data_IF_505178434603
#
_entry.id   IF_505178434603
#
_cell.length_a   1.000
_cell.length_b   1.000
_cell.length_c   1.000
_cell.angle_alpha   90.00
_cell.angle_beta   90.00
_cell.angle_gamma   90.00
#
_symmetry.space_group_name_H-M   'P 1'
#
loop_
_entity.id
_entity.type
_entity.pdbx_description
1 polymer ?
2 non-polymer ?
3 water ?
#
# COMPACT_ATOMS: atom_id res chain seq x y z
N UNK A 4 -15.87 -15.06 4.46
CA UNK A 4 -16.58 -13.87 4.91
C UNK A 4 -15.77 -12.62 5.37
N UNK A 5 -14.43 -12.58 5.21
CA UNK A 5 -13.73 -11.37 5.69
C UNK A 5 -14.26 -10.09 5.07
N UNK A 6 -14.51 -10.08 3.77
CA UNK A 6 -15.00 -8.87 3.14
C UNK A 6 -16.44 -8.54 3.52
N UNK A 7 -17.15 -9.46 4.19
CA UNK A 7 -18.49 -9.12 4.69
C UNK A 7 -18.43 -8.05 5.77
N UNK A 8 -17.27 -7.84 6.37
CA UNK A 8 -17.08 -6.82 7.39
C UNK A 8 -16.93 -5.42 6.82
N UNK A 9 -16.91 -5.28 5.50
CA UNK A 9 -16.57 -4.02 4.86
C UNK A 9 -17.47 -3.79 3.67
N UNK A 10 -17.84 -2.53 3.45
CA UNK A 10 -18.43 -2.17 2.17
C UNK A 10 -17.36 -2.29 1.09
N UNK A 11 -17.71 -2.91 -0.03
CA UNK A 11 -16.70 -3.13 -1.05
C UNK A 11 -17.39 -3.33 -2.39
N UNK A 12 -16.61 -3.15 -3.46
CA UNK A 12 -17.10 -3.35 -4.81
C UNK A 12 -16.03 -4.07 -5.61
N UNK A 13 -16.39 -5.19 -6.21
CA UNK A 13 -15.49 -5.91 -7.09
C UNK A 13 -15.43 -5.18 -8.42
N UNK A 14 -14.22 -4.84 -8.86
CA UNK A 14 -14.04 -4.14 -10.14
C UNK A 14 -13.72 -5.11 -11.26
N UNK A 15 -12.80 -6.04 -11.03
CA UNK A 15 -12.49 -7.12 -11.97
C UNK A 15 -12.31 -8.40 -11.17
N UNK A 16 -11.93 -9.48 -11.85
CA UNK A 16 -11.58 -10.72 -11.17
C UNK A 16 -10.27 -10.62 -10.38
N UNK A 17 -9.54 -9.51 -10.53
CA UNK A 17 -8.34 -9.27 -9.74
C UNK A 17 -8.55 -8.22 -8.65
N UNK A 18 -9.22 -7.12 -8.97
CA UNK A 18 -9.16 -5.91 -8.16
C UNK A 18 -10.52 -5.65 -7.53
N UNK A 19 -10.53 -5.51 -6.20
CA UNK A 19 -11.71 -5.13 -5.43
C UNK A 19 -11.37 -3.89 -4.62
N UNK A 20 -12.31 -2.94 -4.54
CA UNK A 20 -12.12 -1.72 -3.75
C UNK A 20 -12.91 -1.86 -2.45
N UNK A 21 -12.29 -1.48 -1.34
CA UNK A 21 -12.84 -1.72 0.00
C UNK A 21 -12.81 -0.41 0.77
N UNK A 22 -13.89 -0.11 1.47
CA UNK A 22 -13.94 1.08 2.32
C UNK A 22 -13.51 0.70 3.74
N UNK A 23 -12.39 1.23 4.21
CA UNK A 23 -12.01 1.00 5.59
C UNK A 23 -10.51 1.18 5.79
N UNK A 24 -10.01 0.51 6.82
CA UNK A 24 -8.61 0.62 7.26
C UNK A 24 -7.85 -0.57 6.67
N UNK A 25 -6.86 -0.30 5.82
CA UNK A 25 -6.12 -1.40 5.19
C UNK A 25 -5.51 -2.34 6.21
N UNK A 26 -5.13 -1.84 7.39
CA UNK A 26 -4.55 -2.72 8.40
C UNK A 26 -5.61 -3.71 8.88
N UNK A 27 -6.86 -3.23 9.03
CA UNK A 27 -7.91 -4.11 9.52
C UNK A 27 -8.31 -5.13 8.46
N UNK A 28 -8.26 -4.73 7.20
CA UNK A 28 -8.54 -5.67 6.12
C UNK A 28 -7.48 -6.76 6.07
N UNK A 29 -6.20 -6.35 6.10
CA UNK A 29 -5.12 -7.32 6.07
C UNK A 29 -5.19 -8.29 7.25
N UNK A 30 -5.63 -7.81 8.41
CA UNK A 30 -5.73 -8.68 9.59
C UNK A 30 -6.68 -9.85 9.34
N UNK A 31 -7.66 -9.66 8.45
CA UNK A 31 -8.62 -10.72 8.14
C UNK A 31 -8.01 -11.85 7.32
N UNK A 32 -6.89 -11.59 6.65
CA UNK A 32 -6.25 -12.55 5.76
C UNK A 32 -4.85 -12.87 6.26
N UNK A 33 -4.68 -14.06 6.83
CA UNK A 33 -3.36 -14.49 7.31
C UNK A 33 -2.31 -14.59 6.22
N UNK A 34 -2.72 -14.81 4.97
CA UNK A 34 -1.76 -14.97 3.88
C UNK A 34 -1.55 -13.71 3.08
N UNK A 35 -2.17 -12.60 3.48
CA UNK A 35 -2.06 -11.38 2.70
C UNK A 35 -0.68 -10.74 2.85
N UNK A 36 -0.27 -10.01 1.81
CA UNK A 36 0.88 -9.11 1.87
C UNK A 36 0.30 -7.71 1.91
N UNK A 37 0.65 -6.96 2.96
CA UNK A 37 0.14 -5.60 3.13
C UNK A 37 1.15 -4.61 2.56
N UNK A 38 0.69 -3.70 1.70
CA UNK A 38 1.55 -2.69 1.10
C UNK A 38 1.61 -1.48 2.03
N UNK A 39 2.82 -0.99 2.27
CA UNK A 39 3.03 0.29 2.93
C UNK A 39 3.45 1.32 1.90
N UNK A 40 2.83 2.50 1.95
CA UNK A 40 3.21 3.64 1.12
C UNK A 40 4.32 4.37 1.84
N UNK A 41 5.55 4.11 1.43
CA UNK A 41 6.73 4.52 2.17
C UNK A 41 7.51 5.60 1.41
N UNK A 42 8.60 6.06 2.03
CA UNK A 42 9.53 6.99 1.41
C UNK A 42 10.91 6.34 1.27
N UNK A 43 11.84 7.05 0.64
CA UNK A 43 13.14 6.48 0.30
C UNK A 43 13.92 5.99 1.50
N UNK A 44 13.70 6.57 2.68
CA UNK A 44 14.46 6.21 3.88
C UNK A 44 13.62 5.40 4.86
N UNK A 45 12.44 4.92 4.43
CA UNK A 45 11.54 4.13 5.28
C UNK A 45 11.31 4.81 6.64
N UNK A 46 11.14 6.13 6.61
CA UNK A 46 10.79 6.89 7.81
C UNK A 46 9.27 6.99 7.90
N UNK A 47 8.68 6.25 8.84
CA UNK A 47 7.23 6.04 8.87
C UNK A 47 6.56 7.00 9.85
N UNK A 48 6.60 8.29 9.49
CA UNK A 48 6.20 9.34 10.42
C UNK A 48 4.73 9.70 10.45
N UNK A 49 3.94 9.17 9.53
CA UNK A 49 2.53 9.53 9.46
C UNK A 49 1.86 8.81 8.31
N UNK A 50 0.62 9.18 8.04
CA UNK A 50 -0.06 8.48 6.95
C UNK A 50 -0.24 7.00 7.30
N UNK A 51 -0.43 6.19 6.25
CA UNK A 51 -0.60 4.77 6.54
C UNK A 51 0.69 4.17 7.11
N UNK A 52 1.86 4.71 6.73
CA UNK A 52 3.11 4.18 7.26
C UNK A 52 3.18 4.35 8.77
N UNK A 53 2.79 5.52 9.28
CA UNK A 53 2.74 5.71 10.73
C UNK A 53 1.73 4.81 11.40
N UNK A 54 0.61 4.54 10.72
CA UNK A 54 -0.41 3.65 11.28
C UNK A 54 0.06 2.20 11.30
N UNK A 55 0.69 1.76 10.20
CA UNK A 55 1.25 0.42 10.18
C UNK A 55 2.30 0.27 11.27
N UNK A 56 3.18 1.26 11.39
CA UNK A 56 4.22 1.19 12.42
C UNK A 56 3.60 1.11 13.82
N UNK A 57 2.60 1.95 14.10
CA UNK A 57 1.96 1.90 15.42
C UNK A 57 1.32 0.54 15.68
N UNK A 58 0.63 -0.01 14.67
CA UNK A 58 0.04 -1.34 14.82
C UNK A 58 1.08 -2.40 15.16
N UNK A 59 2.29 -2.26 14.64
CA UNK A 59 3.40 -3.17 14.92
C UNK A 59 4.14 -2.85 16.21
N UNK A 60 3.62 -1.89 16.99
CA UNK A 60 4.23 -1.48 18.25
C UNK A 60 5.67 -1.00 18.04
N UNK A 61 5.92 -0.36 16.90
CA UNK A 61 7.23 0.19 16.59
C UNK A 61 8.19 -0.77 15.93
N UNK A 62 7.83 -2.06 15.80
CA UNK A 62 8.78 -3.01 15.24
C UNK A 62 9.08 -2.73 13.78
N UNK A 63 8.09 -2.24 13.02
CA UNK A 63 8.33 -1.94 11.61
C UNK A 63 9.40 -0.87 11.46
N UNK A 64 9.35 0.17 12.29
CA UNK A 64 10.37 1.21 12.17
C UNK A 64 11.75 0.69 12.56
N UNK A 65 11.81 -0.14 13.62
CA UNK A 65 13.11 -0.69 14.04
C UNK A 65 13.70 -1.56 12.92
N UNK A 66 12.86 -2.38 12.27
CA UNK A 66 13.34 -3.23 11.18
C UNK A 66 13.71 -2.39 9.95
N UNK A 67 12.93 -1.35 9.67
CA UNK A 67 13.23 -0.45 8.56
C UNK A 67 14.58 0.24 8.76
N UNK A 68 14.82 0.74 9.97
CA UNK A 68 16.09 1.41 10.23
C UNK A 68 17.28 0.48 10.05
N UNK A 69 17.14 -0.79 10.49
CA UNK A 69 18.21 -1.75 10.27
C UNK A 69 18.49 -1.96 8.80
N UNK A 70 17.41 -2.07 8.02
CA UNK A 70 17.54 -2.33 6.59
C UNK A 70 18.25 -1.18 5.90
N UNK A 71 17.81 0.06 6.16
CA UNK A 71 18.37 1.20 5.44
C UNK A 71 19.82 1.45 5.84
N UNK A 72 20.15 1.24 7.12
CA UNK A 72 21.55 1.33 7.54
C UNK A 72 22.43 0.37 6.75
N UNK A 73 21.93 -0.84 6.51
CA UNK A 73 22.73 -1.87 5.85
C UNK A 73 22.79 -1.69 4.34
N UNK A 74 21.69 -1.27 3.72
CA UNK A 74 21.58 -1.23 2.27
C UNK A 74 21.61 0.18 1.68
N UNK A 75 21.48 1.22 2.50
CA UNK A 75 21.33 2.56 2.00
C UNK A 75 19.89 2.80 1.59
N UNK A 76 19.55 4.05 1.27
CA UNK A 76 18.16 4.38 0.94
C UNK A 76 17.72 3.76 -0.38
N UNK A 77 16.40 3.71 -0.55
CA UNK A 77 15.78 3.19 -1.75
C UNK A 77 15.59 4.31 -2.77
N UNK A 78 15.39 3.91 -4.02
CA UNK A 78 15.02 4.86 -5.08
C UNK A 78 13.50 4.93 -5.18
N UNK A 79 13.01 6.09 -5.64
CA UNK A 79 11.60 6.22 -5.95
C UNK A 79 11.21 5.14 -6.95
N UNK A 80 10.13 4.43 -6.67
CA UNK A 80 9.69 3.33 -7.50
C UNK A 80 10.11 1.96 -7.02
N UNK A 81 11.08 1.90 -6.11
CA UNK A 81 11.56 0.65 -5.53
C UNK A 81 10.54 0.07 -4.55
N UNK A 82 10.81 -1.17 -4.15
CA UNK A 82 10.02 -1.79 -3.11
C UNK A 82 10.90 -2.79 -2.38
N UNK A 83 10.57 -3.05 -1.12
CA UNK A 83 11.29 -4.05 -0.33
C UNK A 83 10.27 -4.82 0.49
N UNK A 84 10.38 -6.14 0.43
CA UNK A 84 9.54 -7.02 1.23
C UNK A 84 10.18 -7.20 2.60
N UNK A 85 9.45 -6.84 3.65
CA UNK A 85 9.93 -6.99 5.02
C UNK A 85 8.92 -7.82 5.82
N UNK A 86 9.18 -7.96 7.12
CA UNK A 86 8.35 -8.80 7.96
C UNK A 86 6.95 -8.21 8.11
N UNK A 87 6.01 -9.09 8.47
CA UNK A 87 4.63 -8.68 8.66
C UNK A 87 4.26 -8.33 10.09
N UNK A 88 5.06 -8.77 11.07
CA UNK A 88 4.87 -8.41 12.48
C UNK A 88 3.43 -8.71 12.96
N UNK A 89 2.90 -9.84 12.51
CA UNK A 89 1.56 -10.33 12.83
C UNK A 89 0.44 -9.46 12.23
N UNK A 90 0.76 -8.41 11.48
CA UNK A 90 -0.29 -7.68 10.78
C UNK A 90 -0.66 -8.37 9.49
N UNK A 91 0.28 -9.09 8.90
CA UNK A 91 0.14 -9.71 7.59
C UNK A 91 1.28 -10.71 7.44
N UNK A 92 1.22 -11.49 6.38
CA UNK A 92 2.30 -12.43 6.09
C UNK A 92 3.62 -11.69 5.90
N UNK A 93 3.58 -10.58 5.17
CA UNK A 93 4.71 -9.69 4.96
C UNK A 93 4.16 -8.29 4.72
N UNK A 94 5.03 -7.30 4.86
CA UNK A 94 4.72 -5.93 4.48
C UNK A 94 5.63 -5.58 3.32
N UNK A 95 5.04 -5.19 2.20
CA UNK A 95 5.77 -4.71 1.03
C UNK A 95 5.86 -3.19 1.10
N UNK A 96 7.04 -2.66 1.37
CA UNK A 96 7.24 -1.21 1.46
C UNK A 96 7.55 -0.70 0.07
N UNK A 97 6.70 0.20 -0.43
CA UNK A 97 6.78 0.70 -1.80
C UNK A 97 7.02 2.20 -1.75
N UNK A 98 7.97 2.68 -2.56
CA UNK A 98 8.34 4.10 -2.56
C UNK A 98 7.64 4.75 -3.75
N UNK A 99 6.50 5.36 -3.49
CA UNK A 99 5.77 6.04 -4.52
C UNK A 99 6.38 7.38 -4.86
N UNK A 100 6.08 7.89 -6.06
CA UNK A 100 6.60 9.21 -6.45
C UNK A 100 5.92 10.32 -5.65
N UNK A 101 6.72 11.33 -5.26
CA UNK A 101 6.24 12.49 -4.51
C UNK A 101 6.03 13.64 -5.50
N UNK A 102 4.76 13.88 -5.85
CA UNK A 102 4.44 14.93 -6.81
C UNK A 102 4.80 16.32 -6.31
N UNK A 103 4.86 16.51 -4.99
CA UNK A 103 5.35 17.77 -4.45
C UNK A 103 6.75 18.08 -4.96
N UNK A 104 7.60 17.06 -5.06
CA UNK A 104 8.97 17.18 -5.55
C UNK A 104 9.06 17.00 -7.05
N UNK A 105 7.92 17.00 -7.75
CA UNK A 105 7.85 16.85 -9.20
C UNK A 105 8.52 15.57 -9.67
N UNK A 106 8.40 14.52 -8.86
CA UNK A 106 8.91 13.20 -9.23
C UNK A 106 7.96 12.56 -10.25
N UNK A 107 8.51 11.65 -11.05
CA UNK A 107 7.78 11.09 -12.19
C UNK A 107 6.63 10.22 -11.68
N UNK A 108 5.40 10.69 -11.88
CA UNK A 108 4.23 9.96 -11.41
C UNK A 108 4.11 8.60 -12.09
N UNK A 109 4.65 8.46 -13.31
CA UNK A 109 4.59 7.16 -13.96
C UNK A 109 5.37 6.09 -13.22
N UNK A 110 6.23 6.45 -12.25
CA UNK A 110 6.88 5.43 -11.44
C UNK A 110 5.88 4.65 -10.60
N UNK A 111 4.61 5.08 -10.53
CA UNK A 111 3.60 4.27 -9.86
C UNK A 111 3.42 2.93 -10.53
N UNK A 112 3.68 2.85 -11.84
CA UNK A 112 3.60 1.56 -12.52
C UNK A 112 4.62 0.58 -11.95
N UNK A 113 5.83 1.06 -11.66
CA UNK A 113 6.84 0.18 -11.09
C UNK A 113 6.47 -0.24 -9.68
N UNK A 114 5.88 0.68 -8.92
CA UNK A 114 5.38 0.38 -7.58
C UNK A 114 4.36 -0.74 -7.60
N UNK A 115 3.36 -0.63 -8.46
CA UNK A 115 2.27 -1.58 -8.43
C UNK A 115 2.65 -2.91 -9.09
N UNK A 116 3.52 -2.90 -10.10
CA UNK A 116 4.00 -4.16 -10.68
C UNK A 116 4.60 -5.05 -9.62
N UNK A 117 5.26 -4.46 -8.63
CA UNK A 117 5.90 -5.25 -7.58
C UNK A 117 4.90 -6.07 -6.80
N UNK A 118 3.61 -5.69 -6.80
CA UNK A 118 2.60 -6.44 -6.08
C UNK A 118 2.34 -7.80 -6.70
N UNK A 119 2.68 -8.00 -7.98
CA UNK A 119 2.27 -9.20 -8.67
C UNK A 119 3.06 -10.43 -8.25
N UNK A 120 4.07 -10.27 -7.40
CA UNK A 120 4.84 -11.40 -6.91
C UNK A 120 4.10 -12.20 -5.85
N UNK A 121 2.99 -11.68 -5.34
CA UNK A 121 2.29 -12.26 -4.20
C UNK A 121 0.86 -12.60 -4.58
N UNK A 122 0.36 -13.75 -4.13
CA UNK A 122 -0.98 -14.18 -4.56
C UNK A 122 -2.11 -13.33 -4.00
N UNK A 123 -1.92 -12.70 -2.84
CA UNK A 123 -2.97 -11.86 -2.23
C UNK A 123 -2.34 -10.62 -1.64
N UNK A 124 -2.76 -9.45 -2.12
CA UNK A 124 -2.19 -8.17 -1.72
C UNK A 124 -3.30 -7.27 -1.21
N UNK A 125 -3.04 -6.60 -0.09
CA UNK A 125 -3.89 -5.56 0.46
C UNK A 125 -3.10 -4.26 0.37
N UNK A 126 -3.64 -3.27 -0.33
CA UNK A 126 -2.87 -2.04 -0.58
C UNK A 126 -3.70 -0.76 -0.43
N UNK A 127 -3.09 0.29 0.06
CA UNK A 127 -3.69 1.63 -0.06
C UNK A 127 -3.38 2.17 -1.45
N UNK A 128 -3.87 3.39 -1.72
CA UNK A 128 -3.53 4.04 -2.97
C UNK A 128 -2.21 4.78 -2.76
N UNK A 129 -1.14 4.19 -3.30
CA UNK A 129 0.20 4.74 -3.17
C UNK A 129 0.27 6.14 -3.78
N UNK A 130 0.96 7.05 -3.08
CA UNK A 130 1.20 8.43 -3.44
C UNK A 130 -0.03 9.30 -3.37
N UNK A 131 -1.18 8.78 -2.91
CA UNK A 131 -2.43 9.52 -2.94
C UNK A 131 -2.67 10.36 -1.69
N UNK A 132 -1.72 10.40 -0.77
CA UNK A 132 -1.87 11.20 0.43
C UNK A 132 -1.00 12.43 0.42
N UNK A 133 0.05 12.47 1.25
CA UNK A 133 0.89 13.66 1.24
C UNK A 133 1.70 13.78 -0.05
N UNK A 134 1.91 12.68 -0.77
CA UNK A 134 2.69 12.76 -2.01
C UNK A 134 1.92 13.42 -3.16
N UNK A 135 0.64 13.72 -2.98
CA UNK A 135 -0.05 14.68 -3.84
C UNK A 135 -0.59 14.17 -5.15
N UNK A 136 -0.60 12.86 -5.39
CA UNK A 136 -1.26 12.27 -6.54
C UNK A 136 -2.72 12.05 -6.18
N UNK A 137 -3.64 12.35 -7.10
CA UNK A 137 -5.04 12.13 -6.77
C UNK A 137 -5.34 10.63 -6.67
N UNK A 138 -6.15 10.22 -5.67
CA UNK A 138 -6.53 8.79 -5.59
C UNK A 138 -7.03 8.23 -6.90
N UNK A 139 -7.80 9.00 -7.66
CA UNK A 139 -8.32 8.51 -8.94
C UNK A 139 -7.20 8.14 -9.89
N UNK A 140 -6.11 8.93 -9.88
CA UNK A 140 -4.97 8.66 -10.74
C UNK A 140 -4.18 7.46 -10.23
N UNK A 141 -3.90 7.41 -8.92
CA UNK A 141 -3.21 6.26 -8.36
C UNK A 141 -3.96 4.98 -8.67
N UNK A 142 -5.29 5.02 -8.63
CA UNK A 142 -6.08 3.85 -8.97
C UNK A 142 -5.87 3.44 -10.43
N UNK A 143 -5.81 4.40 -11.35
CA UNK A 143 -5.55 4.06 -12.75
C UNK A 143 -4.26 3.27 -12.90
N UNK A 144 -3.20 3.68 -12.21
CA UNK A 144 -1.93 2.96 -12.32
C UNK A 144 -2.05 1.56 -11.74
N UNK A 145 -2.81 1.41 -10.66
CA UNK A 145 -2.97 0.12 -9.99
C UNK A 145 -3.70 -0.87 -10.89
N UNK A 146 -4.84 -0.47 -11.42
CA UNK A 146 -5.63 -1.41 -12.23
C UNK A 146 -4.92 -1.74 -13.54
N UNK A 147 -4.08 -0.84 -14.03
CA UNK A 147 -3.27 -1.11 -15.22
C UNK A 147 -2.31 -2.28 -15.00
N UNK A 148 -1.79 -2.42 -13.78
CA UNK A 148 -0.71 -3.37 -13.50
C UNK A 148 -1.16 -4.65 -12.81
N UNK A 149 -2.28 -4.64 -12.08
CA UNK A 149 -2.58 -5.76 -11.20
C UNK A 149 -2.85 -7.04 -12.00
N UNK A 150 -2.11 -8.10 -11.68
CA UNK A 150 -2.30 -9.41 -12.27
C UNK A 150 -2.70 -10.45 -11.23
N UNK A 151 -2.67 -10.11 -9.96
CA UNK A 151 -2.94 -11.00 -8.85
C UNK A 151 -4.17 -10.48 -8.10
N UNK A 152 -4.57 -11.18 -7.03
CA UNK A 152 -5.71 -10.72 -6.22
C UNK A 152 -5.31 -9.53 -5.38
N UNK A 153 -5.90 -8.36 -5.65
CA UNK A 153 -5.56 -7.13 -4.95
C UNK A 153 -6.80 -6.56 -4.30
N UNK A 154 -6.75 -6.34 -2.99
CA UNK A 154 -7.77 -5.56 -2.28
C UNK A 154 -7.25 -4.16 -2.06
N UNK A 155 -7.83 -3.19 -2.78
CA UNK A 155 -7.45 -1.79 -2.68
C UNK A 155 -8.33 -1.15 -1.63
N UNK A 156 -7.74 -0.68 -0.53
CA UNK A 156 -8.50 -0.21 0.63
C UNK A 156 -8.34 1.31 0.70
N UNK A 157 -9.46 2.02 0.74
CA UNK A 157 -9.46 3.47 0.88
C UNK A 157 -10.23 3.81 2.15
N UNK A 158 -9.69 4.71 2.96
CA UNK A 158 -10.33 5.03 4.23
C UNK A 158 -11.21 6.27 4.19
N UNK A 159 -11.33 6.92 3.03
CA UNK A 159 -12.25 8.04 2.87
C UNK A 159 -13.47 7.58 2.08
N UNK A 160 -14.67 7.85 2.61
CA UNK A 160 -15.87 7.47 1.89
C UNK A 160 -16.05 8.28 0.61
N UNK A 161 -15.59 9.54 0.60
CA UNK A 161 -15.67 10.32 -0.62
C UNK A 161 -14.84 9.70 -1.73
N UNK A 162 -13.64 9.22 -1.39
CA UNK A 162 -12.81 8.52 -2.36
C UNK A 162 -13.48 7.22 -2.79
N UNK A 163 -13.99 6.44 -1.83
CA UNK A 163 -14.64 5.19 -2.17
C UNK A 163 -15.80 5.42 -3.13
N UNK A 164 -16.66 6.39 -2.82
CA UNK A 164 -17.79 6.68 -3.70
C UNK A 164 -17.32 7.12 -5.07
N UNK A 165 -16.23 7.90 -5.12
CA UNK A 165 -15.72 8.40 -6.40
C UNK A 165 -15.24 7.26 -7.29
N UNK A 166 -14.59 6.26 -6.70
CA UNK A 166 -14.05 5.15 -7.47
C UNK A 166 -15.08 4.08 -7.79
N UNK A 167 -16.24 4.10 -7.15
CA UNK A 167 -17.25 3.08 -7.37
C UNK A 167 -18.55 3.63 -7.96
N UNK A 168 -18.62 4.93 -8.24
CA UNK A 168 -19.85 5.55 -8.72
C UNK A 168 -20.19 5.06 -10.13
X LIG B 1 -0.14 8.34 2.55
X LIG B 1 -0.11 7.33 3.65
X LIG B 1 0.11 9.77 2.98
X LIG B 1 -1.61 8.28 1.80
X LIG B 1 -1.85 7.21 0.89
X LIG B 1 -3.40 6.99 0.79
X LIG B 1 -3.79 6.10 1.68
X LIG B 1 -4.11 8.29 1.17
X LIG B 1 -5.24 8.49 0.39
X LIG B 1 -4.48 8.03 2.66
X LIG B 1 -5.60 8.96 3.10
X LIG B 1 -4.86 6.81 2.66
X LIG B 1 -4.77 6.14 3.94
X LIG B 1 -4.17 6.59 5.07
X LIG B 1 -4.31 5.64 6.02
X LIG B 1 -4.97 4.61 5.47
X LIG B 1 -5.36 3.41 6.00
X LIG B 1 -5.17 2.89 7.34
X LIG B 1 -6.03 2.52 5.24
X LIG B 1 -6.32 2.81 3.94
X LIG B 1 -5.94 4.01 3.41
X LIG B 1 -5.24 4.90 4.19
X LIG B 1 0.89 7.81 1.39
X LIG B 1 1.84 8.70 0.35
X LIG B 1 1.11 9.84 -0.32
X LIG B 1 2.35 7.69 -0.64
X LIG B 1 3.06 9.25 1.28
X LIG B 1 3.84 8.25 1.91
X LIG B 1 4.97 8.86 2.76
X LIG B 1 4.51 9.95 3.32
X LIG B 1 5.37 7.91 3.93
X LIG B 1 6.70 7.89 4.06
X LIG B 1 4.73 8.56 5.20
X LIG B 1 5.58 8.23 6.40
X LIG B 1 4.81 9.84 4.92
X LIG B 1 3.86 10.60 5.64
X LIG B 1 4.29 11.35 6.71
X LIG B 1 3.36 12.13 7.44
X LIG B 1 3.85 12.93 8.61
X LIG B 1 5.02 12.98 8.84
X LIG B 1 2.88 13.65 9.50
X LIG B 1 2.04 12.14 7.09
X LIG B 1 1.61 11.37 6.02
X LIG B 1 2.55 10.61 5.28
#
# INVERSE_FOLDING_TARGET
GSHMPLSNFEHKVITECVTIVLGDAIQVAKCYGESVLVNAANTHLKHGGGIAGAINAASKGAVQKESDEYILAKGPLQVGDSVLLQGHSLAKNILHVVGPDARAKQDVSLLSKCYKAMNAYPLVVTPLVSAGIFGVKPAVSFDYLIREAKTRVLVVVNSQDVYKSLTI
NAD PA O1A O2A O5B C5B C4B O4B C3B O3B C2B O2B C1B N9A C8A N7A C5A C6A N6A N1A C2A N3A C4A O3 PN O1N O2N O5D C5D C4D O4D C3D O3D C2D O2D C1D N1N C2N C3N C7N O7N N7N C4N C5N C6N
#
